data_IF_294856122045
#
_entry.id   IF_294856122045
#
_cell.length_a   1.000
_cell.length_b   1.000
_cell.length_c   1.000
_cell.angle_alpha   90.00
_cell.angle_beta   90.00
_cell.angle_gamma   90.00
#
_symmetry.space_group_name_H-M   'P 1'
#
loop_
_entity.id
_entity.type
_entity.pdbx_description
1 polymer ?
#
# COMPACT_ATOMS: atom_id res chain seq x y z
N UNK A 1 22.24 -139.49 -27.07
CA UNK A 1 21.53 -140.42 -26.78
C UNK A 1 22.84 -141.59 -27.36
N UNK A 2 23.06 -142.57 -26.29
CA UNK A 2 23.69 -143.47 -26.70
C UNK A 2 23.55 -144.48 -27.74
N UNK A 3 24.68 -145.81 -28.30
CA UNK A 3 25.72 -146.68 -27.92
C UNK A 3 26.40 -146.87 -29.27
N UNK A 4 27.87 -146.51 -28.99
CA UNK A 4 29.28 -147.26 -29.13
C UNK A 4 29.17 -148.86 -29.70
N UNK A 5 29.85 -149.21 -30.48
CA UNK A 5 30.06 -150.58 -31.07
C UNK A 5 30.05 -151.81 -30.06
N UNK A 6 29.64 -153.17 -30.67
CA UNK A 6 30.94 -154.36 -29.64
C UNK A 6 31.27 -155.26 -30.80
N UNK A 7 32.76 -155.51 -30.78
CA UNK A 7 33.32 -156.39 -31.28
C UNK A 7 33.45 -157.68 -30.43
N UNK A 8 32.59 -158.91 -30.33
CA UNK A 8 33.84 -160.06 -29.76
C UNK A 8 34.11 -161.06 -30.07
N UNK A 9 35.76 -161.55 -30.24
CA UNK A 9 36.15 -162.78 -30.33
C UNK A 9 35.92 -163.88 -29.70
N UNK A 10 36.20 -165.22 -30.67
CA UNK A 10 36.74 -166.11 -30.08
C UNK A 10 36.83 -166.64 -31.52
N UNK A 11 37.97 -167.76 -31.82
CA UNK A 11 39.37 -168.48 -31.15
C UNK A 11 39.14 -169.83 -30.36
N UNK A 12 39.67 -170.87 -31.42
CA UNK A 12 39.28 -172.11 -30.71
C UNK A 12 39.93 -172.88 -32.14
N UNK A 13 40.71 -173.63 -32.22
CA UNK A 13 41.41 -174.84 -31.23
C UNK A 13 41.96 -176.25 -32.05
N UNK A 14 43.11 -176.42 -32.33
CA UNK A 14 43.97 -177.26 -32.78
C UNK A 14 43.71 -178.61 -33.63
N UNK A 15 43.13 -178.53 -34.74
CA UNK A 15 42.97 -179.82 -35.72
C UNK A 15 43.87 -179.70 -36.95
N UNK A 16 44.31 -178.07 -37.14
CA UNK A 16 44.81 -177.94 -38.52
C UNK A 16 45.79 -176.90 -38.14
N UNK A 17 47.08 -177.89 -37.88
CA UNK A 17 48.63 -176.97 -37.85
C UNK A 17 49.08 -176.82 -39.16
N UNK A 18 48.99 -177.61 -40.11
CA UNK A 18 49.28 -177.78 -41.46
C UNK A 18 48.75 -176.58 -42.26
N UNK A 19 47.74 -176.68 -42.46
CA UNK A 19 47.21 -175.79 -42.92
C UNK A 19 47.34 -174.70 -42.73
N UNK A 20 46.82 -174.23 -41.04
CA UNK A 20 47.13 -173.11 -40.60
C UNK A 20 48.71 -172.41 -40.91
N UNK A 21 49.65 -173.44 -41.00
CA UNK A 21 51.06 -172.71 -40.87
C UNK A 21 51.48 -172.49 -42.68
N UNK A 22 50.43 -172.52 -43.58
CA UNK A 22 50.70 -172.30 -45.18
C UNK A 22 49.56 -170.86 -45.27
N UNK A 23 48.09 -171.20 -44.43
CA UNK A 23 47.59 -169.78 -44.28
C UNK A 23 48.86 -168.57 -43.60
N UNK A 24 49.43 -168.88 -42.99
CA UNK A 24 50.41 -167.97 -41.97
C UNK A 24 51.48 -167.41 -42.79
N UNK A 25 52.11 -168.53 -43.81
CA UNK A 25 53.21 -168.14 -45.03
C UNK A 25 52.59 -167.26 -46.02
N UNK A 26 51.51 -167.25 -46.16
CA UNK A 26 50.61 -166.38 -47.47
C UNK A 26 50.24 -165.40 -46.36
N UNK A 27 50.27 -165.11 -45.62
CA UNK A 27 49.44 -163.73 -45.06
C UNK A 27 50.86 -163.00 -44.43
N UNK A 28 51.94 -163.58 -44.40
CA UNK A 28 53.54 -163.40 -44.57
C UNK A 28 53.85 -162.88 -45.70
N UNK A 29 53.67 -163.78 -46.59
CA UNK A 29 54.16 -162.94 -48.50
C UNK A 29 53.05 -161.51 -48.66
N UNK A 30 52.04 -161.57 -48.30
CA UNK A 30 50.81 -160.95 -48.74
C UNK A 30 51.52 -159.31 -47.82
N UNK A 31 51.69 -159.50 -46.84
CA UNK A 31 52.23 -158.80 -46.01
C UNK A 31 53.72 -157.38 -46.34
N UNK A 32 54.38 -158.81 -46.59
CA UNK A 32 55.25 -158.25 -47.45
C UNK A 32 55.40 -157.27 -48.45
N UNK A 33 54.34 -157.81 -49.64
CA UNK A 33 54.04 -157.38 -50.90
C UNK A 33 53.15 -155.69 -50.33
N UNK A 34 52.60 -156.03 -48.90
CA UNK A 34 52.14 -155.12 -48.75
C UNK A 34 53.05 -153.84 -48.36
N UNK A 35 53.99 -154.12 -47.35
CA UNK A 35 55.00 -153.34 -47.01
C UNK A 35 56.32 -153.05 -48.11
N UNK A 36 56.05 -153.61 -49.44
CA UNK A 36 56.24 -153.27 -50.25
C UNK A 36 56.05 -152.02 -51.44
N UNK A 37 54.88 -152.42 -51.37
CA UNK A 37 53.89 -151.00 -52.09
C UNK A 37 53.90 -149.85 -50.94
N UNK A 38 53.86 -149.89 -49.59
CA UNK A 38 53.76 -148.89 -49.09
C UNK A 38 55.18 -148.27 -49.09
N UNK A 39 56.87 -148.79 -49.13
CA UNK A 39 58.32 -148.24 -49.33
C UNK A 39 58.17 -147.72 -51.07
N UNK A 40 57.57 -148.17 -51.45
CA UNK A 40 57.64 -147.65 -53.25
C UNK A 40 56.73 -146.23 -53.01
N UNK A 41 55.43 -145.79 -52.47
CA UNK A 41 54.76 -145.03 -52.09
C UNK A 41 55.55 -143.76 -51.02
N UNK A 42 56.88 -144.52 -50.41
CA UNK A 42 57.60 -143.54 -49.48
C UNK A 42 59.47 -142.92 -50.06
N UNK A 43 59.45 -143.42 -51.43
CA UNK A 43 60.65 -143.14 -52.04
C UNK A 43 60.40 -141.24 -52.64
N UNK A 44 61.73 -140.75 -52.05
CA UNK A 44 61.44 -139.39 -52.11
C UNK A 44 61.94 -138.83 -53.64
N UNK A 45 61.40 -138.47 -54.50
CA UNK A 45 61.86 -137.55 -55.94
C UNK A 45 61.71 -136.35 -55.70
N UNK A 46 62.71 -135.83 -54.53
CA UNK A 46 63.10 -134.60 -54.06
C UNK A 46 64.31 -134.00 -54.73
N UNK A 47 64.79 -133.25 -55.66
CA UNK A 47 65.65 -132.25 -55.98
C UNK A 47 65.31 -131.22 -56.67
N UNK A 48 64.11 -131.25 -57.84
CA UNK A 48 63.88 -130.48 -58.83
C UNK A 48 62.82 -129.62 -58.06
N UNK A 49 61.40 -130.43 -57.17
CA UNK A 49 60.37 -129.96 -56.60
C UNK A 49 60.85 -129.27 -55.21
N UNK A 50 62.13 -129.05 -54.64
CA UNK A 50 62.05 -128.45 -53.49
C UNK A 50 62.76 -127.16 -54.47
N UNK A 51 63.37 -126.81 -55.41
CA UNK A 51 63.80 -125.36 -55.85
C UNK A 51 62.86 -124.62 -56.56
N UNK A 52 61.51 -125.83 -57.12
CA UNK A 52 60.07 -125.04 -57.56
C UNK A 52 59.77 -124.21 -56.32
N UNK A 53 59.59 -124.99 -55.15
CA UNK A 53 58.99 -124.62 -53.89
C UNK A 53 59.52 -123.47 -52.95
N UNK A 54 60.98 -123.52 -53.43
CA UNK A 54 61.38 -122.73 -52.23
C UNK A 54 61.38 -121.48 -53.27
N UNK A 55 61.72 -121.33 -54.61
CA UNK A 55 60.95 -119.83 -55.69
C UNK A 55 60.20 -119.98 -55.72
N UNK A 56 59.04 -120.11 -55.27
CA UNK A 56 56.95 -120.14 -54.76
C UNK A 56 56.99 -119.53 -53.60
N UNK A 57 57.75 -120.16 -52.34
CA UNK A 57 57.93 -119.74 -51.13
C UNK A 57 58.37 -118.21 -51.15
N UNK A 58 59.32 -117.69 -51.89
CA UNK A 58 60.26 -116.57 -52.17
C UNK A 58 59.50 -115.76 -52.94
N UNK A 59 58.62 -116.38 -53.81
CA UNK A 59 57.92 -115.13 -54.65
C UNK A 59 56.40 -114.40 -53.91
N UNK A 60 55.67 -115.82 -52.62
CA UNK A 60 54.54 -115.62 -51.91
C UNK A 60 55.43 -114.34 -50.94
N UNK A 61 56.36 -114.77 -49.76
CA UNK A 61 57.03 -113.99 -49.12
C UNK A 61 57.13 -112.06 -50.10
N UNK A 62 57.77 -112.12 -51.18
CA UNK A 62 57.71 -111.28 -51.99
C UNK A 62 55.95 -110.43 -52.28
N UNK A 63 55.48 -110.91 -52.67
CA UNK A 63 53.82 -110.65 -52.70
C UNK A 63 53.24 -110.03 -51.12
N UNK A 64 53.53 -110.99 -50.24
CA UNK A 64 53.09 -110.58 -49.04
C UNK A 64 54.06 -109.37 -48.22
N UNK A 65 54.99 -108.79 -48.60
CA UNK A 65 55.90 -107.79 -48.87
C UNK A 65 54.99 -106.34 -49.33
N UNK A 66 54.80 -106.82 -50.48
CA UNK A 66 54.25 -105.72 -50.94
C UNK A 66 53.18 -105.43 -50.64
N UNK A 67 52.10 -106.41 -50.48
CA UNK A 67 50.58 -106.03 -49.73
C UNK A 67 50.79 -105.28 -48.31
N UNK A 68 51.54 -105.60 -47.36
CA UNK A 68 52.02 -105.19 -45.91
C UNK A 68 52.10 -104.01 -46.22
N UNK A 69 53.08 -103.43 -47.32
CA UNK A 69 53.89 -101.72 -47.38
C UNK A 69 52.59 -101.20 -47.90
N UNK A 70 52.06 -101.56 -48.68
CA UNK A 70 50.54 -101.31 -49.53
C UNK A 70 49.25 -100.93 -48.14
N UNK A 71 49.32 -101.92 -47.55
CA UNK A 71 48.23 -101.85 -45.88
C UNK A 71 48.86 -100.72 -45.41
N UNK A 72 50.50 -100.69 -45.33
CA UNK A 72 51.04 -99.56 -44.29
C UNK A 72 50.88 -98.23 -44.89
N UNK A 73 50.25 -98.01 -46.37
CA UNK A 73 50.90 -96.85 -47.07
C UNK A 73 49.07 -96.43 -46.48
N UNK A 74 48.02 -97.28 -46.92
CA UNK A 74 46.66 -97.31 -46.33
C UNK A 74 46.35 -96.68 -45.63
N UNK A 75 47.10 -96.96 -44.57
CA UNK A 75 46.90 -96.73 -42.68
C UNK A 75 47.43 -95.51 -42.63
N UNK A 76 48.50 -95.19 -42.74
CA UNK A 76 49.24 -94.09 -43.05
C UNK A 76 47.67 -92.77 -43.54
N UNK A 77 47.67 -92.95 -44.57
CA UNK A 77 46.47 -92.42 -45.45
C UNK A 77 45.21 -92.26 -44.36
N UNK A 78 44.69 -92.97 -43.48
CA UNK A 78 43.50 -93.31 -42.92
C UNK A 78 44.17 -92.44 -41.73
N UNK A 79 45.16 -92.65 -40.78
CA UNK A 79 45.47 -91.88 -39.59
C UNK A 79 45.57 -90.51 -40.25
N UNK A 80 46.46 -89.76 -41.48
CA UNK A 80 46.22 -88.54 -41.90
C UNK A 80 44.68 -88.01 -41.93
N UNK A 81 43.93 -88.47 -42.68
CA UNK A 81 42.37 -88.66 -43.16
C UNK A 81 41.80 -88.01 -41.69
N UNK A 82 41.89 -89.02 -40.52
CA UNK A 82 41.41 -88.85 -39.49
C UNK A 82 42.13 -88.05 -39.00
N UNK A 83 42.84 -87.23 -39.04
CA UNK A 83 43.94 -85.77 -38.48
C UNK A 83 42.57 -84.87 -39.16
N UNK A 84 43.02 -84.63 -40.33
CA UNK A 84 42.18 -83.42 -40.98
C UNK A 84 40.90 -83.47 -40.62
N UNK A 85 39.94 -84.90 -40.88
CA UNK A 85 38.72 -84.43 -40.44
C UNK A 85 38.83 -84.15 -38.42
N UNK A 86 39.58 -84.71 -37.47
CA UNK A 86 39.33 -83.94 -36.36
C UNK A 86 39.58 -82.22 -36.79
N UNK A 87 40.89 -81.87 -37.55
CA UNK A 87 40.88 -80.52 -37.60
C UNK A 87 39.73 -79.92 -38.06
N UNK A 88 38.88 -80.60 -38.82
CA UNK A 88 37.76 -79.78 -39.63
C UNK A 88 36.78 -79.61 -38.48
N UNK A 89 36.44 -80.47 -37.68
CA UNK A 89 35.53 -80.56 -36.37
C UNK A 89 35.90 -79.79 -35.79
N UNK A 90 36.92 -79.17 -35.13
CA UNK A 90 37.37 -77.85 -34.77
C UNK A 90 37.33 -76.62 -35.08
N UNK A 91 37.20 -76.66 -36.57
CA UNK A 91 36.96 -75.67 -37.08
C UNK A 91 35.92 -75.05 -37.23
N UNK A 92 34.91 -76.25 -37.55
CA UNK A 92 33.62 -76.05 -37.69
C UNK A 92 32.90 -75.37 -35.88
N UNK A 93 33.20 -76.33 -35.30
CA UNK A 93 33.01 -75.75 -33.78
C UNK A 93 33.45 -74.11 -33.18
N UNK A 94 34.37 -73.67 -33.73
CA UNK A 94 35.02 -72.48 -33.49
C UNK A 94 34.12 -71.69 -34.41
N UNK A 95 33.86 -71.50 -35.30
CA UNK A 95 32.95 -70.95 -36.61
C UNK A 95 31.35 -71.44 -35.55
N UNK A 96 30.97 -72.10 -35.41
CA UNK A 96 29.59 -72.22 -34.41
C UNK A 96 29.35 -71.45 -33.59
N UNK A 97 30.83 -71.40 -32.52
CA UNK A 97 30.69 -70.21 -31.10
C UNK A 97 30.97 -69.06 -31.56
N UNK A 98 31.26 -68.54 -33.04
CA UNK A 98 31.34 -67.50 -33.40
C UNK A 98 30.15 -66.84 -33.79
N UNK A 99 29.42 -67.05 -34.33
CA UNK A 99 28.44 -67.40 -34.62
C UNK A 99 26.82 -67.02 -34.37
N UNK A 100 27.00 -68.18 -32.73
CA UNK A 100 26.37 -67.83 -31.54
C UNK A 100 26.77 -66.47 -30.55
N UNK A 101 27.85 -66.21 -30.80
CA UNK A 101 28.08 -64.99 -29.96
C UNK A 101 27.66 -63.64 -30.59
N UNK A 102 28.07 -63.47 -32.30
CA UNK A 102 27.40 -62.84 -33.19
C UNK A 102 25.81 -62.53 -33.04
N UNK A 103 25.22 -64.06 -32.50
CA UNK A 103 23.73 -64.04 -32.39
C UNK A 103 23.39 -63.37 -31.27
N UNK A 104 23.88 -63.89 -30.22
CA UNK A 104 23.76 -62.81 -29.15
C UNK A 104 23.84 -61.31 -29.16
N UNK A 105 25.23 -60.51 -29.38
CA UNK A 105 25.59 -59.19 -29.67
C UNK A 105 24.19 -58.99 -30.56
N UNK A 106 23.60 -59.10 -31.90
CA UNK A 106 22.50 -58.78 -32.52
C UNK A 106 21.38 -58.53 -31.25
N UNK A 107 21.16 -59.83 -30.74
CA UNK A 107 20.15 -59.62 -29.60
C UNK A 107 19.95 -58.63 -28.55
N UNK A 108 21.04 -58.37 -28.13
CA UNK A 108 21.97 -57.49 -27.29
C UNK A 108 21.05 -56.06 -27.85
N UNK A 109 21.50 -55.74 -29.27
CA UNK A 109 21.63 -54.50 -29.57
C UNK A 109 20.08 -54.07 -30.50
N UNK A 110 19.01 -55.44 -30.39
CA UNK A 110 17.73 -55.52 -31.03
C UNK A 110 17.47 -54.94 -28.92
N UNK A 111 17.73 -55.10 -28.51
CA UNK A 111 16.65 -54.92 -26.82
C UNK A 111 17.18 -53.53 -26.76
N UNK A 112 18.15 -52.80 -26.84
CA UNK A 112 18.83 -51.37 -26.61
C UNK A 112 17.81 -50.70 -27.56
N UNK A 113 17.63 -51.03 -28.86
CA UNK A 113 16.74 -50.18 -29.88
C UNK A 113 15.41 -50.24 -29.73
N UNK A 114 15.12 -51.58 -28.49
CA UNK A 114 13.54 -51.45 -28.32
C UNK A 114 13.19 -50.58 -27.41
N UNK A 115 14.18 -50.71 -26.17
CA UNK A 115 14.01 -49.71 -25.09
C UNK A 115 14.48 -47.85 -25.87
N UNK A 116 15.40 -47.53 -26.34
CA UNK A 116 15.24 -46.68 -27.31
C UNK A 116 13.95 -45.72 -27.89
N UNK A 117 13.69 -46.55 -28.47
CA UNK A 117 11.87 -46.65 -29.23
C UNK A 117 11.45 -46.50 -28.21
N UNK A 118 10.66 -47.08 -27.21
CA UNK A 118 10.04 -47.14 -25.98
C UNK A 118 9.92 -45.74 -25.39
N UNK A 119 11.48 -45.24 -24.96
CA UNK A 119 11.58 -44.06 -24.26
C UNK A 119 11.70 -42.90 -24.90
N UNK A 120 11.87 -43.03 -26.44
CA UNK A 120 11.21 -41.89 -27.24
C UNK A 120 9.61 -41.63 -27.52
N UNK A 121 9.35 -42.65 -27.27
CA UNK A 121 7.55 -42.49 -27.15
C UNK A 121 6.79 -42.13 -25.94
N UNK A 122 7.60 -42.30 -24.52
CA UNK A 122 7.54 -41.54 -23.40
C UNK A 122 7.98 -40.56 -23.69
N UNK A 123 8.73 -39.58 -24.00
CA UNK A 123 9.36 -38.68 -23.80
C UNK A 123 8.48 -37.60 -25.61
N UNK A 124 8.16 -37.95 -26.49
CA UNK A 124 6.85 -37.82 -27.27
C UNK A 124 5.44 -37.26 -26.41
N UNK A 125 4.93 -38.44 -25.60
CA UNK A 125 3.78 -38.47 -25.00
C UNK A 125 4.06 -37.20 -23.80
N UNK A 126 4.93 -36.91 -23.17
CA UNK A 126 5.42 -35.96 -22.51
C UNK A 126 4.83 -34.99 -22.99
N UNK A 127 5.64 -34.17 -23.95
CA UNK A 127 6.04 -33.45 -25.40
C UNK A 127 4.67 -32.68 -25.26
N UNK A 128 3.50 -33.82 -25.81
CA UNK A 128 2.42 -33.57 -26.15
C UNK A 128 1.30 -32.82 -25.23
N UNK A 129 1.63 -33.88 -23.89
CA UNK A 129 1.06 -32.92 -22.71
C UNK A 129 1.64 -31.69 -22.41
N UNK A 130 2.47 -31.07 -22.87
CA UNK A 130 2.88 -30.02 -22.71
C UNK A 130 2.31 -29.27 -23.45
N UNK A 131 2.70 -29.18 -24.77
CA UNK A 131 1.97 -28.65 -25.67
C UNK A 131 0.48 -28.15 -25.53
N UNK A 132 -0.06 -29.55 -24.94
CA UNK A 132 -1.66 -29.04 -24.88
C UNK A 132 -2.48 -28.39 -23.46
N UNK A 133 -0.99 -28.32 -22.17
CA UNK A 133 -1.04 -27.33 -21.84
C UNK A 133 -1.02 -25.87 -21.74
N UNK A 134 0.44 -25.99 -22.54
CA UNK A 134 0.55 -24.43 -22.62
C UNK A 134 -0.98 -23.92 -24.23
N UNK A 135 -1.53 -24.40 -24.80
CA UNK A 135 -2.04 -24.29 -25.73
C UNK A 135 -3.48 -23.97 -24.54
N UNK A 136 -3.97 -24.31 -23.90
CA UNK A 136 -4.96 -23.87 -22.96
C UNK A 136 -4.96 -23.34 -22.20
N UNK A 137 -3.39 -22.57 -22.04
CA UNK A 137 -3.00 -21.55 -20.68
C UNK A 137 -2.89 -20.36 -22.05
N UNK A 138 -2.68 -20.30 -23.17
CA UNK A 138 -2.61 -19.36 -24.37
C UNK A 138 -3.61 -18.87 -24.42
N UNK A 139 -4.92 -20.07 -24.84
CA UNK A 139 -6.43 -19.48 -24.55
C UNK A 139 -7.32 -19.19 -23.69
N UNK A 140 -6.78 -19.31 -22.23
CA UNK A 140 -7.17 -17.94 -21.40
C UNK A 140 -6.65 -17.01 -21.23
N UNK A 141 -5.37 -17.02 -21.30
CA UNK A 141 -5.10 -15.21 -22.18
C UNK A 141 -5.53 -14.52 -22.77
N UNK A 142 -6.42 -15.14 -24.02
CA UNK A 142 -6.64 -14.77 -24.99
C UNK A 142 -8.48 -14.49 -24.37
N UNK A 143 -8.64 -15.21 -23.61
CA UNK A 143 -10.10 -14.87 -22.85
C UNK A 143 -10.39 -13.34 -21.93
N UNK A 144 -9.07 -13.96 -21.58
CA UNK A 144 -8.50 -12.63 -20.28
C UNK A 144 -8.34 -11.20 -20.94
N UNK A 145 -7.97 -11.14 -22.02
CA UNK A 145 -7.19 -9.73 -22.92
C UNK A 145 -8.72 -9.25 -23.65
N UNK A 146 -9.49 -10.17 -24.09
CA UNK A 146 -11.15 -10.06 -24.61
C UNK A 146 -11.86 -9.28 -22.87
N UNK A 147 -11.71 -9.84 -22.05
CA UNK A 147 -12.44 -9.33 -21.01
C UNK A 147 -11.73 -7.81 -20.40
N UNK A 148 -10.66 -7.91 -20.57
CA UNK A 148 -10.22 -6.56 -20.06
C UNK A 148 -10.16 -5.47 -21.38
N UNK A 149 -10.07 -5.69 -23.10
CA UNK A 149 -10.21 -4.59 -23.45
C UNK A 149 -11.99 -4.53 -22.96
N UNK A 150 -13.01 -4.94 -22.87
CA UNK A 150 -14.24 -4.79 -23.04
C UNK A 150 -14.79 -3.78 -21.46
N UNK A 151 -14.23 -4.09 -20.57
CA UNK A 151 -13.99 -3.71 -19.27
C UNK A 151 -13.41 -1.94 -19.56
N UNK A 152 -12.27 -1.79 -20.13
CA UNK A 152 -11.37 -0.72 -20.86
C UNK A 152 -12.75 0.20 -21.73
N UNK A 153 -12.98 -0.39 -22.29
CA UNK A 153 -13.95 0.19 -23.49
C UNK A 153 -15.32 0.88 -22.65
N UNK A 154 -16.08 0.19 -21.86
CA UNK A 154 -17.17 0.62 -20.56
C UNK A 154 -16.67 1.50 -20.36
N UNK A 155 -15.48 1.20 -19.23
CA UNK A 155 -14.80 2.57 -18.92
C UNK A 155 -14.75 4.01 -19.23
N UNK A 156 -14.56 3.80 -20.19
CA UNK A 156 -13.97 5.26 -21.34
C UNK A 156 -15.56 5.49 -22.10
N UNK A 157 -16.49 4.37 -22.24
CA UNK A 157 -18.02 5.23 -21.96
C UNK A 157 -18.82 6.03 -20.79
N UNK A 158 -18.47 5.10 -19.86
CA UNK A 158 -18.94 5.66 -18.54
C UNK A 158 -18.52 7.17 -17.97
N UNK A 159 -17.37 6.89 -18.28
CA UNK A 159 -16.15 8.45 -18.34
C UNK A 159 -17.01 9.72 -19.47
N UNK A 160 -17.18 9.29 -20.56
CA UNK A 160 -17.26 10.03 -21.02
C UNK A 160 -18.82 10.98 -21.17
N UNK A 161 -19.49 10.05 -20.74
CA UNK A 161 -21.14 9.87 -20.45
C UNK A 161 -21.05 11.25 -19.22
N UNK A 162 -20.44 11.30 -18.26
CA UNK A 162 -19.69 11.42 -16.84
C UNK A 162 -19.31 13.39 -17.54
N UNK A 163 -18.65 13.20 -18.50
CA UNK A 163 -17.95 14.14 -18.76
C UNK A 163 -19.49 14.92 -19.68
N UNK A 164 -20.15 14.70 -20.11
CA UNK A 164 -20.86 14.70 -21.13
C UNK A 164 -22.03 15.88 -20.24
N UNK A 165 -22.70 14.97 -19.34
CA UNK A 165 -23.49 15.32 -18.19
C UNK A 165 -22.92 16.62 -17.33
N UNK A 166 -21.51 16.66 -17.05
CA UNK A 166 -20.93 17.53 -16.27
C UNK A 166 -21.08 18.82 -17.18
N UNK A 167 -20.92 18.79 -18.58
CA UNK A 167 -21.10 19.72 -19.66
C UNK A 167 -22.52 20.59 -19.46
N UNK A 168 -23.03 19.64 -19.66
CA UNK A 168 -24.77 19.93 -19.77
C UNK A 168 -24.90 21.13 -18.51
N UNK A 169 -24.79 20.30 -17.39
CA UNK A 169 -24.51 21.23 -16.25
C UNK A 169 -24.49 22.36 -15.82
N UNK A 170 -22.96 22.56 -16.90
CA UNK A 170 -21.83 23.66 -16.45
C UNK A 170 -22.64 24.68 -17.86
N UNK A 171 -23.45 24.30 -18.28
CA UNK A 171 -23.63 24.57 -19.53
C UNK A 171 -24.81 25.85 -19.12
N UNK A 172 -25.97 24.57 -18.42
CA UNK A 172 -26.84 25.74 -17.91
C UNK A 172 -26.75 26.55 -16.90
N UNK A 173 -25.91 26.16 -16.01
CA UNK A 173 -25.26 27.13 -14.68
C UNK A 173 -25.22 28.42 -15.53
N UNK A 174 -24.06 28.34 -16.46
CA UNK A 174 -23.57 29.59 -17.52
C UNK A 174 -25.07 30.59 -18.32
N UNK A 175 -26.08 29.57 -19.05
CA UNK A 175 -27.46 30.26 -19.24
C UNK A 175 -28.36 30.82 -18.06
N UNK A 176 -28.36 30.11 -17.14
CA UNK A 176 -28.75 30.97 -15.64
C UNK A 176 -27.80 31.91 -15.18
N UNK A 177 -26.80 32.21 -15.12
CA UNK A 177 -25.84 33.10 -14.65
C UNK A 177 -25.64 34.73 -15.85
N UNK A 178 -26.10 34.28 -17.12
CA UNK A 178 -26.10 35.32 -18.32
C UNK A 178 -27.62 35.85 -18.66
N UNK A 179 -28.84 34.86 -17.83
CA UNK A 179 -29.74 35.41 -17.39
C UNK A 179 -29.96 36.39 -16.36
N UNK A 180 -29.85 36.03 -15.04
CA UNK A 180 -29.70 37.17 -13.76
C UNK A 180 -28.62 38.44 -13.90
N UNK A 181 -27.42 38.26 -14.97
CA UNK A 181 -26.95 39.04 -15.14
C UNK A 181 -27.70 40.39 -16.46
N UNK A 182 -28.43 39.58 -17.05
CA UNK A 182 -29.21 40.56 -17.54
C UNK A 182 -30.51 41.42 -17.16
N UNK A 183 -30.69 40.50 -16.08
CA UNK A 183 -31.77 41.07 -15.29
C UNK A 183 -31.31 42.22 -14.20
N UNK A 184 -29.76 42.20 -13.28
CA UNK A 184 -28.70 43.04 -12.62
C UNK A 184 -28.73 44.37 -14.23
N UNK A 185 -28.47 44.10 -15.15
CA UNK A 185 -28.08 45.55 -15.78
C UNK A 185 -29.29 46.48 -16.01
N UNK A 186 -30.10 45.51 -16.77
CA UNK A 186 -31.96 45.79 -16.57
C UNK A 186 -31.82 46.85 -15.43
N UNK A 187 -32.06 46.73 -13.69
CA UNK A 187 -31.96 47.06 -12.71
C UNK A 187 -31.49 48.22 -12.83
N UNK A 188 -30.11 47.96 -13.06
CA UNK A 188 -29.26 49.28 -12.88
C UNK A 188 -29.25 50.20 -13.57
N UNK A 189 -29.52 50.35 -15.29
CA UNK A 189 -30.16 50.88 -16.12
C UNK A 189 -31.33 52.30 -15.61
N UNK A 190 -32.04 51.15 -14.93
CA UNK A 190 -33.65 52.01 -14.26
C UNK A 190 -33.11 53.18 -13.02
N UNK A 191 -32.18 52.20 -12.26
CA UNK A 191 -31.80 52.71 -10.88
C UNK A 191 -30.48 54.21 -11.24
N UNK A 192 -29.95 54.09 -12.38
CA UNK A 192 -29.28 55.54 -13.25
C UNK A 192 -29.99 56.26 -13.79
N UNK A 193 -30.99 55.87 -14.33
CA UNK A 193 -31.78 56.90 -15.19
C UNK A 193 -32.78 57.51 -13.24
N UNK A 194 -33.03 57.10 -12.60
CA UNK A 194 -33.81 57.74 -11.36
C UNK A 194 -32.81 58.50 -10.77
N UNK A 195 -31.76 58.19 -10.72
CA UNK A 195 -30.42 58.93 -9.98
C UNK A 195 -30.48 60.42 -10.95
N UNK A 196 -30.40 59.76 -12.31
CA UNK A 196 -29.81 61.68 -13.11
C UNK A 196 -31.50 62.20 -13.10
N UNK A 197 -32.73 61.29 -12.81
CA UNK A 197 -33.85 62.34 -12.72
C UNK A 197 -34.00 63.14 -11.06
N UNK A 198 -33.20 62.56 -10.11
CA UNK A 198 -33.14 62.88 -8.84
C UNK A 198 -32.24 64.47 -8.88
N UNK A 199 -31.12 64.50 -9.88
CA UNK A 199 -30.14 65.38 -10.00
C UNK A 199 -30.89 66.50 -10.49
N UNK A 200 -31.27 66.13 -11.52
CA UNK A 200 -32.55 66.96 -12.33
C UNK A 200 -33.14 67.57 -11.49
N UNK A 201 -34.29 66.98 -10.78
CA UNK A 201 -35.00 67.54 -9.68
C UNK A 201 -34.22 68.65 -8.63
N UNK A 202 -33.56 68.43 -8.03
CA UNK A 202 -32.81 69.06 -6.99
C UNK A 202 -32.04 70.28 -7.66
N UNK A 203 -31.62 70.17 -8.73
CA UNK A 203 -30.98 71.22 -9.65
C UNK A 203 -31.68 71.75 -10.03
N UNK A 204 -33.17 71.80 -10.05
CA UNK A 204 -34.66 72.65 -10.41
C UNK A 204 -35.08 73.13 -9.10
N UNK A 205 -34.74 72.67 -8.10
CA UNK A 205 -35.23 72.98 -6.85
C UNK A 205 -34.18 73.93 -6.21
N UNK A 206 -32.83 74.29 -6.44
CA UNK A 206 -31.50 74.84 -5.86
C UNK A 206 -32.00 76.10 -6.45
N UNK A 207 -32.45 75.95 -7.83
CA UNK A 207 -32.31 76.81 -9.32
C UNK A 207 -33.55 77.84 -8.14
N UNK A 208 -34.92 76.95 -7.95
CA UNK A 208 -35.64 77.70 -8.01
C UNK A 208 -35.91 78.40 -6.45
N UNK A 209 -35.25 78.16 -5.65
CA UNK A 209 -34.98 78.52 -4.07
C UNK A 209 -34.09 79.91 -3.80
N UNK A 210 -33.97 81.38 -3.75
CA UNK A 210 -33.07 81.52 -4.09
C UNK A 210 -32.59 82.28 -2.09
N UNK A 211 -33.35 82.09 -1.24
CA UNK A 211 -33.25 82.54 -0.15
C UNK A 211 -31.91 81.24 0.86
N UNK A 212 -32.03 80.15 0.24
CA UNK A 212 -30.82 79.24 1.18
C UNK A 212 -29.34 79.94 1.30
N UNK A 213 -29.28 80.62 0.66
CA UNK A 213 -27.76 81.29 0.16
C UNK A 213 -27.65 82.63 0.96
N UNK A 214 -29.05 83.22 1.88
CA UNK A 214 -29.13 84.26 2.38
C UNK A 214 -29.38 84.11 4.09
N UNK A 215 -30.02 82.33 3.89
CA UNK A 215 -30.67 82.03 5.15
C UNK A 215 -29.46 81.68 6.42
N UNK A 216 -28.55 80.73 5.59
CA UNK A 216 -27.69 80.15 6.68
C UNK A 216 -26.50 81.49 7.20
N UNK A 217 -26.54 82.73 7.36
CA UNK A 217 -25.28 83.28 7.14
C UNK A 217 -26.42 84.12 8.57
N UNK A 218 -27.60 84.63 8.26
CA UNK A 218 -28.60 84.98 9.11
C UNK A 218 -29.02 84.01 10.18
N UNK A 219 -28.78 82.89 10.27
CA UNK A 219 -29.15 82.02 10.87
C UNK A 219 -28.03 81.67 11.89
N UNK A 220 -26.82 81.61 11.62
CA UNK A 220 -25.76 81.69 12.48
C UNK A 220 -25.48 82.32 13.12
N UNK A 221 -25.41 83.96 12.86
CA UNK A 221 -25.30 85.21 13.13
C UNK A 221 -26.17 85.22 14.62
N UNK A 222 -28.04 84.54 14.17
CA UNK A 222 -28.91 85.20 15.02
C UNK A 222 -28.60 84.00 16.36
N UNK A 223 -27.36 82.51 16.42
CA UNK A 223 -27.86 81.58 17.14
C UNK A 223 -26.31 82.06 18.20
N UNK A 224 -25.38 82.63 17.18
CA UNK A 224 -24.49 83.12 18.02
C UNK A 224 -24.43 84.26 19.13
N UNK A 225 -25.67 85.03 19.06
CA UNK A 225 -26.31 86.17 18.93
C UNK A 225 -27.15 85.71 20.72
N UNK A 226 -27.88 84.79 20.54
CA UNK A 226 -28.85 84.15 21.29
C UNK A 226 -27.55 83.00 21.97
N UNK A 227 -26.55 83.19 21.88
CA UNK A 227 -25.49 82.31 23.15
C UNK A 227 -25.58 83.17 23.54
N UNK A 228 -24.83 83.95 23.17
CA UNK A 228 -24.22 85.31 24.18
C UNK A 228 -25.10 86.12 25.18
N UNK A 229 -26.62 85.95 24.73
CA UNK A 229 -27.76 86.59 25.82
C UNK A 229 -27.86 85.45 27.12
N UNK A 230 -27.86 84.33 26.28
CA UNK A 230 -28.13 83.10 27.57
C UNK A 230 -27.06 83.25 29.05
N UNK A 231 -25.62 83.41 28.11
CA UNK A 231 -24.55 83.23 29.02
C UNK A 231 -24.73 84.83 30.09
N UNK A 232 -24.99 86.19 29.36
CA UNK A 232 -25.51 86.95 30.68
C UNK A 232 -26.58 86.96 31.38
N UNK A 233 -27.67 86.01 30.71
CA UNK A 233 -28.85 85.59 31.80
C UNK A 233 -28.53 84.75 32.32
N UNK A 234 -27.09 84.04 32.54
CA UNK A 234 -26.75 82.73 33.47
C UNK A 234 -26.21 83.46 34.68
N UNK A 235 -25.07 84.83 34.31
CA UNK A 235 -24.20 85.24 34.71
C UNK A 235 -25.32 86.21 35.75
N UNK A 236 -25.91 86.97 35.22
CA UNK A 236 -27.16 87.60 35.84
C UNK A 236 -27.64 86.91 36.85
N UNK A 237 -28.31 86.03 36.84
CA UNK A 237 -29.01 85.08 37.57
C UNK A 237 -28.17 84.40 38.88
N UNK A 238 -26.55 83.69 38.29
CA UNK A 238 -25.71 83.38 39.65
C UNK A 238 -25.58 84.90 40.52
N UNK A 239 -25.22 86.00 39.97
CA UNK A 239 -24.88 86.78 40.39
C UNK A 239 -25.95 87.33 41.81
N UNK A 240 -27.67 87.23 41.33
CA UNK A 240 -28.48 87.54 41.91
C UNK A 240 -28.65 86.26 43.11
N UNK A 241 -28.11 85.23 42.83
CA UNK A 241 -28.38 84.32 43.42
C UNK A 241 -27.54 84.07 45.03
N UNK A 242 -26.33 84.45 44.23
CA UNK A 242 -25.15 84.88 45.15
C UNK A 242 -25.32 86.03 46.76
N UNK A 243 -25.96 87.36 45.87
CA UNK A 243 -26.59 88.21 46.51
C UNK A 243 -27.86 87.97 47.71
N UNK A 244 -28.77 87.11 46.91
CA UNK A 244 -29.42 86.25 48.21
C UNK A 244 -29.29 85.93 48.92
N UNK A 245 -28.01 84.41 48.73
CA UNK A 245 -27.25 83.66 50.05
C UNK A 245 -26.80 84.33 50.80
N UNK A 246 -26.24 85.72 50.65
CA UNK A 246 -25.42 86.18 51.25
C UNK A 246 -26.19 87.22 52.73
N UNK A 247 -27.59 87.77 51.51
CA UNK A 247 -28.36 87.94 52.70
C UNK A 247 -29.48 87.20 53.24
N UNK A 248 -29.70 85.97 53.33
CA UNK A 248 -30.10 85.01 54.13
C UNK A 248 -28.54 84.30 55.11
N UNK A 249 -28.05 84.53 55.13
CA UNK A 249 -26.40 84.68 55.82
C UNK A 249 -26.66 85.58 57.17
N UNK A 250 -26.65 86.81 56.66
CA UNK A 250 -26.77 87.72 57.14
C UNK A 250 -28.20 88.11 58.44
N UNK A 251 -28.79 87.86 58.05
CA UNK A 251 -30.13 87.42 58.22
C UNK A 251 -30.42 85.90 59.11
N UNK A 252 -29.23 84.89 59.49
CA UNK A 252 -29.41 83.97 60.31
C UNK A 252 -28.47 84.34 61.12
N UNK A 253 -27.06 85.33 61.29
CA UNK A 253 -26.70 85.60 62.12
C UNK A 253 -27.60 86.15 62.74
N UNK A 254 -28.60 86.99 62.20
CA UNK A 254 -28.81 88.05 63.32
C UNK A 254 -30.11 87.54 63.94
N UNK A 255 -31.13 86.44 63.31
CA UNK A 255 -31.49 85.24 64.03
C UNK A 255 -31.41 84.86 65.18
N UNK A 256 -29.38 84.67 65.35
CA UNK A 256 -28.88 83.95 66.39
C UNK A 256 -28.30 85.05 67.49
N UNK A 257 -28.19 86.31 67.48
CA UNK A 257 -28.21 86.81 68.18
C UNK A 257 -29.10 87.39 69.13
N UNK A 258 -30.15 87.26 67.81
CA UNK A 258 -31.67 87.74 68.91
C UNK A 258 -31.89 86.54 69.66
N UNK A 259 -31.97 85.30 68.94
CA UNK A 259 -32.14 84.08 69.92
C UNK A 259 -31.22 84.23 71.47
N UNK A 260 -29.90 84.73 71.22
CA UNK A 260 -29.01 84.84 72.10
C UNK A 260 -29.23 86.05 73.30
N UNK A 261 -29.86 87.32 72.77
CA UNK A 261 -30.51 87.74 73.52
C UNK A 261 -31.80 87.97 74.28
N UNK A 262 -32.25 87.13 73.81
CA UNK A 262 -33.91 86.05 74.06
C UNK A 262 -33.51 85.49 75.25
N UNK A 263 -32.58 84.99 75.08
CA UNK A 263 -32.17 83.59 76.15
C UNK A 263 -31.24 84.37 77.75
N UNK A 264 -30.58 85.93 77.17
CA UNK A 264 -29.80 86.42 78.36
C UNK A 264 -31.07 86.94 79.18
N UNK A 265 -32.39 87.51 78.61
CA UNK A 265 -33.55 88.67 79.08
C UNK A 265 -34.39 87.42 79.50
N UNK A 266 -34.27 85.89 79.14
CA UNK A 266 -35.28 85.25 79.64
C UNK A 266 -34.66 84.56 80.96
N UNK A 267 -33.01 84.48 81.28
CA UNK A 267 -32.36 83.92 82.38
C UNK A 267 -32.37 85.20 83.28
N UNK A 268 -32.50 86.29 83.00
CA UNK A 268 -32.18 88.17 84.00
C UNK A 268 -34.13 87.44 84.04
N UNK A 269 -34.93 87.48 83.37
CA UNK A 269 -36.63 87.36 84.30
C UNK A 269 -36.41 86.32 84.60
N UNK A 270 -35.86 84.89 85.01
CA UNK A 270 -36.26 84.10 85.86
C UNK A 270 -35.16 84.65 86.87
N UNK A 271 -34.25 85.13 87.41
CA UNK A 271 -33.41 85.57 88.51
C UNK A 271 -34.35 86.76 88.72
N UNK A 272 -35.23 87.48 88.04
CA UNK A 272 -35.99 88.60 89.03
C UNK A 272 -36.88 87.81 89.55
N UNK A 273 -37.45 87.02 89.14
CA UNK A 273 -38.51 86.64 89.57
C UNK A 273 -38.18 85.64 90.48
N UNK A 274 -37.13 85.03 90.69
CA UNK A 274 -36.67 84.19 91.92
C UNK A 274 -36.31 85.23 93.07
N UNK A 275 -35.75 86.08 92.65
CA UNK A 275 -35.59 87.47 93.81
C UNK A 275 -36.74 87.98 93.94
N UNK A 276 -37.97 88.32 93.13
CA UNK A 276 -39.25 88.65 93.75
C UNK A 276 -40.23 87.74 94.82
N UNK A 277 -39.39 86.52 94.16
CA UNK A 277 -40.50 85.04 94.77
C UNK A 277 -39.50 85.09 96.25
N UNK A 278 -38.47 85.37 97.21
CA UNK A 278 -37.36 85.36 97.69
C UNK A 278 -38.26 86.82 98.52
N UNK A 279 -38.07 87.85 98.06
CA UNK A 279 -38.88 89.24 98.36
C UNK A 279 -40.07 88.71 98.76
N UNK A 280 -41.06 88.17 98.31
CA UNK A 280 -42.57 87.90 98.90
C UNK A 280 -42.61 86.95 99.66
N UNK A 281 -41.59 85.62 99.99
CA UNK A 281 -41.75 85.07 101.09
C UNK A 281 -41.02 85.70 102.68
N UNK A 282 -39.95 86.57 101.84
CA UNK A 282 -39.79 87.13 103.44
C UNK A 282 -41.08 88.12 103.67
N UNK A 283 -41.04 88.82 102.54
CA UNK A 283 -42.75 89.96 103.38
C UNK A 283 -43.62 89.26 103.86
N UNK A 284 -43.96 87.84 103.27
CA UNK A 284 -45.05 87.14 103.93
C UNK A 284 -44.63 86.32 105.52
N UNK A 285 -43.56 86.02 105.77
CA UNK A 285 -42.53 85.94 106.88
C UNK A 285 -42.75 86.70 108.06
N UNK A 286 -42.41 88.16 107.57
CA UNK A 286 -42.39 89.70 108.02
C UNK A 286 -44.06 89.71 108.39
N UNK A 287 -44.79 89.43 107.65
CA UNK A 287 -46.28 89.35 107.68
C UNK A 287 -46.90 88.62 108.73
N UNK A 288 -46.79 87.28 108.91
CA UNK A 288 -46.96 86.45 109.74
C UNK A 288 -46.67 86.73 111.23
N UNK A 289 -44.80 86.93 111.01
CA UNK A 289 -44.31 87.91 112.12
C UNK A 289 -45.24 89.01 113.10
N UNK A 290 -45.55 89.51 111.96
CA UNK A 290 -46.42 90.82 112.34
C UNK A 290 -47.73 90.58 113.09
N UNK A 291 -48.45 89.92 112.46
CA UNK A 291 -49.86 89.08 112.57
C UNK A 291 -49.86 88.23 114.14
N UNK A 292 -48.70 87.26 114.48
CA UNK A 292 -48.76 86.87 115.42
C UNK A 292 -48.47 87.66 116.83
N UNK A 293 -47.59 89.21 116.64
CA UNK A 293 -47.46 90.33 117.54
C UNK A 293 -48.56 90.74 117.73
N UNK A 294 -49.17 91.28 116.26
CA UNK A 294 -50.92 91.82 116.86
C UNK A 294 -51.86 90.72 117.64
N UNK A 295 -51.72 89.52 116.78
CA UNK A 295 -52.98 88.63 117.70
C UNK A 295 -52.02 88.86 119.31
N UNK A 296 -50.98 88.89 119.74
CA UNK A 296 -50.18 88.41 121.42
C UNK A 296 -50.87 89.71 121.37
N UNK A 297 -51.14 90.96 120.97
CA UNK A 297 -51.74 92.13 121.50
C UNK A 297 -53.17 92.48 121.40
N UNK A 298 -53.89 91.64 121.02
CA UNK A 298 -55.34 91.48 120.17
C UNK A 298 -56.28 90.82 121.82
N UNK A 299 -55.62 90.91 122.51
CA UNK A 299 -56.67 90.07 124.01
C UNK A 299 -56.85 91.34 124.70
N UNK A 300 -56.13 92.74 124.57
CA UNK A 300 -56.58 94.19 125.25
C UNK A 300 -56.82 94.89 124.04
N UNK A 301 -57.93 95.85 124.81
CA UNK A 301 -58.52 97.13 124.14
C UNK A 301 -59.21 96.86 122.88
N UNK A 302 -60.67 97.88 122.80
CA UNK A 302 -61.47 97.82 121.24
C UNK A 302 -60.69 99.05 120.56
N UNK A 303 -61.00 99.45 119.65
CA UNK A 303 -61.23 100.10 118.75
C UNK A 303 -61.62 100.22 117.08
N UNK A 304 -62.81 100.61 115.96
CA UNK A 304 -63.05 101.04 115.16
C UNK A 304 -62.53 100.73 113.59
N UNK A 305 -63.37 100.46 112.84
CA UNK A 305 -63.55 101.45 111.76
C UNK A 305 -62.72 102.01 110.91
N UNK A 306 -62.56 102.80 109.65
CA UNK A 306 -63.71 101.90 108.43
C UNK A 306 -62.57 102.42 106.79
N UNK A 307 -63.37 102.01 105.98
CA UNK A 307 -63.57 102.33 104.69
C UNK A 307 -62.07 103.06 103.85
N UNK A 308 -61.73 102.78 102.23
CA UNK A 308 -61.66 103.88 101.36
C UNK A 308 -60.96 103.50 99.98
N UNK A 309 -61.48 103.39 99.25
CA UNK A 309 -61.62 104.49 97.48
C UNK A 309 -60.39 104.10 96.35
N UNK A 310 -60.67 103.51 95.43
CA UNK A 310 -60.27 103.90 93.95
C UNK A 310 -59.20 104.45 93.15
N UNK A 311 -58.98 104.57 92.41
CA UNK A 311 -58.77 104.02 91.17
C UNK A 311 -57.72 103.89 89.74
N UNK A 312 -57.83 103.76 88.21
CA UNK A 312 -57.09 104.56 87.10
C UNK A 312 -56.49 103.36 86.04
N UNK A 313 -57.42 103.96 84.55
CA UNK A 313 -56.87 103.88 83.50
C UNK A 313 -56.01 102.87 82.62
N UNK A 314 -56.40 102.31 81.19
CA UNK A 314 -55.76 102.46 79.67
C UNK A 314 -54.35 102.68 79.25
N UNK A 315 -53.87 102.74 78.13
CA UNK A 315 -54.35 102.58 76.64
C UNK A 315 -53.77 101.53 75.66
N UNK A 316 -53.16 102.37 74.52
CA UNK A 316 -54.21 101.66 73.44
C UNK A 316 -54.08 101.91 71.73
N UNK A 317 -54.12 101.15 70.79
CA UNK A 317 -53.56 101.30 69.03
C UNK A 317 -52.57 101.11 68.51
N UNK A 318 -52.61 100.19 67.32
CA UNK A 318 -52.18 101.04 65.64
C UNK A 318 -52.64 99.48 65.19
N UNK A 319 -52.51 100.31 63.47
CA UNK A 319 -52.66 99.62 61.85
C UNK A 319 -51.98 99.02 60.95
N UNK A 320 -52.34 98.36 60.18
CA UNK A 320 -51.83 98.70 58.53
C UNK A 320 -51.75 97.24 57.65
N UNK A 321 -52.27 97.24 56.38
CA UNK A 321 -52.40 96.51 55.40
C UNK A 321 -51.12 95.85 54.55
N UNK A 322 -52.07 94.45 53.85
CA UNK A 322 -51.81 94.51 52.13
C UNK A 322 -50.54 92.91 51.57
N UNK A 323 -51.94 92.47 50.86
CA UNK A 323 -51.37 91.75 49.61
C UNK A 323 -50.64 90.92 49.50
N UNK A 324 -51.25 89.69 48.52
CA UNK A 324 -50.14 89.15 47.48
C UNK A 324 -49.72 87.50 47.33
N UNK A 325 -49.61 86.31 47.10
CA UNK A 325 -49.17 85.89 45.91
C UNK A 325 -50.09 83.92 46.56
N UNK A 326 -49.64 83.71 44.88
CA UNK A 326 -50.48 82.31 44.78
C UNK A 326 -49.00 81.43 44.59
N UNK A 327 -49.28 80.08 44.02
CA UNK A 327 -48.70 78.99 43.48
C UNK A 327 -48.18 77.59 44.96
N UNK A 328 -49.09 76.68 44.65
CA UNK A 328 -48.93 75.27 43.61
C UNK A 328 -48.17 74.26 44.22
N UNK A 329 -48.47 72.95 44.15
CA UNK A 329 -47.61 72.28 43.90
C UNK A 329 -47.06 71.23 42.83
N UNK A 330 -46.54 70.37 42.78
CA UNK A 330 -46.25 69.12 42.24
C UNK A 330 -44.71 69.02 41.52
N UNK A 331 -43.72 67.93 41.96
CA UNK A 331 -43.84 66.62 41.87
C UNK A 331 -43.78 66.07 40.04
N UNK A 332 -42.63 65.82 39.86
CA UNK A 332 -41.80 65.12 38.99
C UNK A 332 -40.56 64.77 38.88
N UNK A 333 -40.53 63.44 38.96
CA UNK A 333 -40.42 62.21 38.66
C UNK A 333 -40.54 62.00 37.29
N UNK A 334 -39.79 61.22 36.86
CA UNK A 334 -39.19 59.91 35.68
C UNK A 334 -38.88 61.29 34.74
N UNK A 335 -37.41 60.72 34.31
CA UNK A 335 -37.00 60.74 33.30
C UNK A 335 -35.77 60.09 32.79
N UNK A 336 -36.13 58.70 32.38
CA UNK A 336 -35.02 57.60 31.79
C UNK A 336 -34.34 57.88 30.44
N UNK A 337 -33.37 57.61 29.80
CA UNK A 337 -33.76 57.21 28.59
C UNK A 337 -32.44 56.05 28.62
N UNK A 338 -32.75 54.94 28.51
CA UNK A 338 -32.34 53.77 27.40
C UNK A 338 -30.82 53.59 27.23
N UNK A 339 -30.34 52.65 27.50
CA UNK A 339 -29.48 51.29 26.70
C UNK A 339 -28.34 51.84 25.85
N UNK A 340 -27.29 51.21 25.89
CA UNK A 340 -26.34 50.70 24.77
C UNK A 340 -25.81 49.47 25.81
N UNK A 341 -25.38 48.70 24.73
CA UNK A 341 -24.97 46.91 24.72
C UNK A 341 -24.25 46.74 23.89
N UNK A 342 -23.21 45.43 23.78
CA UNK A 342 -22.21 45.25 24.42
C UNK A 342 -20.48 44.95 24.15
N UNK A 343 -19.65 44.88 24.49
CA UNK A 343 -18.34 44.43 24.09
C UNK A 343 -18.42 43.02 23.83
N UNK A 344 -18.04 42.47 23.19
CA UNK A 344 -17.10 40.77 22.94
C UNK A 344 -16.01 41.06 22.23
N UNK A 345 -14.77 39.68 22.89
CA UNK A 345 -13.81 38.65 22.39
C UNK A 345 -12.58 39.79 21.42
N UNK A 346 -11.85 39.28 22.28
CA UNK A 346 -10.31 39.77 21.89
C UNK A 346 -9.70 37.85 22.02
N UNK A 347 -9.91 37.76 20.87
CA UNK A 347 -9.18 36.35 21.10
C UNK A 347 -8.39 35.95 19.24
N UNK A 348 -7.77 36.10 18.85
CA UNK A 348 -7.45 35.81 17.33
C UNK A 348 -5.88 36.08 16.62
N UNK A 349 -5.37 36.70 17.70
CA UNK A 349 -3.43 37.07 17.17
C UNK A 349 -2.59 36.06 16.71
N UNK A 350 -3.18 34.71 16.91
CA UNK A 350 -2.54 33.44 16.89
C UNK A 350 -2.65 32.70 15.63
N UNK A 351 -4.10 32.97 14.99
CA UNK A 351 -4.14 32.37 13.82
C UNK A 351 -3.37 32.33 12.44
N UNK A 352 -3.18 34.23 12.44
CA UNK A 352 -2.44 34.69 11.83
C UNK A 352 -1.26 34.30 10.73
N UNK A 353 -0.37 33.72 12.09
CA UNK A 353 1.10 33.20 11.36
C UNK A 353 1.43 32.18 10.80
N UNK A 354 0.18 30.93 11.54
CA UNK A 354 0.09 29.84 10.76
C UNK A 354 -0.40 29.48 9.52
N UNK A 355 -1.55 30.35 8.58
CA UNK A 355 -1.50 30.93 8.04
C UNK A 355 -0.84 30.89 7.18
N UNK A 356 0.13 32.19 7.58
CA UNK A 356 1.20 32.62 6.70
C UNK A 356 2.39 31.97 6.44
N UNK A 357 2.25 30.48 7.66
CA UNK A 357 3.61 29.62 6.76
C UNK A 357 2.96 28.80 6.41
N UNK A 358 2.10 28.43 5.79
CA UNK A 358 1.61 27.29 4.90
C UNK A 358 1.19 27.72 3.27
N UNK A 359 0.61 29.26 3.72
CA UNK A 359 0.91 29.80 1.92
C UNK A 359 2.03 29.89 1.66
N UNK A 360 3.38 30.23 2.56
CA UNK A 360 4.34 30.16 2.01
C UNK A 360 4.82 29.04 1.51
N UNK A 361 4.64 27.80 2.25
CA UNK A 361 5.14 26.72 1.53
C UNK A 361 4.26 26.16 0.57
N UNK A 362 3.18 26.18 0.30
CA UNK A 362 2.44 25.91 -0.69
C UNK A 362 3.11 26.90 -2.31
N UNK A 363 3.34 28.42 -1.70
CA UNK A 363 3.95 28.57 -2.60
C UNK A 363 5.64 28.14 -3.26
N UNK A 364 6.23 27.78 -2.24
CA UNK A 364 7.62 26.91 -2.25
C UNK A 364 7.24 25.95 -3.20
N UNK A 365 5.84 25.25 -2.91
CA UNK A 365 5.60 23.96 -3.83
C UNK A 365 5.78 23.94 -5.27
N UNK A 366 4.70 25.35 -5.38
CA UNK A 366 4.31 25.83 -6.82
C UNK A 366 5.41 26.51 -7.60
N UNK A 367 6.99 26.68 -6.53
CA UNK A 367 7.77 27.21 -7.45
C UNK A 367 8.58 25.90 -8.26
N UNK A 368 8.98 24.91 -7.00
CA UNK A 368 9.16 23.45 -7.72
C UNK A 368 8.32 22.78 -9.13
N UNK A 369 6.81 22.90 -9.50
CA UNK A 369 6.51 22.15 -10.21
C UNK A 369 6.12 22.82 -11.37
N UNK A 370 7.22 24.12 -12.00
CA UNK A 370 6.90 25.36 -12.85
C UNK A 370 7.79 24.30 -13.90
N UNK A 371 7.52 23.75 -15.06
CA UNK A 371 8.24 23.43 -16.39
C UNK A 371 9.00 24.24 -17.13
N UNK A 372 10.29 23.80 -17.41
CA UNK A 372 10.78 25.18 -18.17
C UNK A 372 10.02 25.11 -19.85
N UNK A 373 10.25 27.06 -19.89
CA UNK A 373 10.00 27.39 -21.24
C UNK A 373 11.42 27.08 -22.17
N UNK A 374 11.31 26.90 -23.01
CA UNK A 374 11.98 27.00 -24.26
C UNK A 374 12.60 28.16 -24.64
N UNK A 375 13.78 28.37 -25.37
CA UNK A 375 14.17 29.35 -26.23
C UNK A 375 15.49 29.33 -27.24
N UNK A 376 15.13 28.99 -28.40
CA UNK A 376 16.40 29.33 -29.24
C UNK A 376 17.38 27.56 -29.20
N UNK A 377 17.80 27.51 -30.36
CA UNK A 377 18.05 27.82 -32.07
C UNK A 377 17.68 27.33 -33.16
N UNK A 378 18.22 26.92 -33.96
CA UNK A 378 17.34 26.28 -35.56
C UNK A 378 18.50 25.52 -35.89
N UNK A 379 18.28 24.94 -37.00
CA UNK A 379 18.95 24.11 -38.30
C UNK A 379 18.85 22.52 -37.46
N UNK A 380 18.62 21.88 -38.25
CA UNK A 380 18.56 21.44 -39.98
C UNK A 380 17.97 20.02 -40.19
N UNK A 381 17.39 19.74 -41.35
CA UNK A 381 16.65 18.88 -41.82
C UNK A 381 17.65 17.37 -41.59
N UNK A 382 16.53 16.20 -41.48
CA UNK A 382 16.41 15.29 -42.65
C UNK A 382 15.41 13.90 -42.02
N UNK A 383 13.75 14.04 -42.50
CA UNK A 383 13.28 12.92 -42.94
C UNK A 383 12.75 11.52 -42.11
N UNK A 384 11.36 11.15 -42.44
CA UNK A 384 10.72 9.99 -42.19
C UNK A 384 10.01 9.94 -41.03
N UNK A 385 8.65 10.08 -40.91
CA UNK A 385 7.66 9.21 -40.63
C UNK A 385 7.33 8.92 -39.21
N UNK A 386 5.72 9.14 -38.66
CA UNK A 386 4.80 8.90 -37.96
C UNK A 386 5.28 7.38 -37.39
N UNK A 387 5.03 7.14 -35.80
CA UNK A 387 4.02 7.61 -35.16
C UNK A 387 4.39 7.07 -33.49
N UNK A 388 3.44 8.38 -33.27
CA UNK A 388 3.91 8.67 -31.37
C UNK A 388 2.68 7.62 -30.64
N UNK A 389 3.13 6.83 -29.94
CA UNK A 389 2.20 5.88 -28.28
C UNK A 389 2.42 7.04 -27.43
N UNK A 390 1.98 7.23 -27.15
CA UNK A 390 1.72 7.85 -25.57
C UNK A 390 2.13 7.24 -25.04
N UNK A 391 3.45 7.82 -24.00
CA UNK A 391 4.22 7.46 -23.20
C UNK A 391 3.35 7.84 -21.91
N UNK A 392 2.93 6.75 -20.97
CA UNK A 392 2.74 6.95 -19.49
C UNK A 392 3.65 7.50 -18.91
N UNK A 393 4.08 9.11 -18.42
CA UNK A 393 5.17 9.31 -17.37
C UNK A 393 5.06 8.10 -16.22
N UNK A 394 6.31 8.16 -16.42
CA UNK A 394 6.59 7.40 -15.01
C UNK A 394 7.89 8.23 -14.28
N UNK A 395 7.94 8.77 -12.83
CA UNK A 395 8.55 9.40 -12.08
C UNK A 395 10.25 9.39 -12.48
N UNK A 396 10.59 10.79 -12.21
CA UNK A 396 11.61 11.30 -12.97
C UNK A 396 12.83 10.05 -12.78
N UNK A 397 13.77 9.58 -13.60
CA UNK A 397 14.43 8.37 -13.58
C UNK A 397 15.65 9.27 -13.26
N UNK A 398 16.26 8.74 -11.63
CA UNK A 398 17.64 9.52 -11.29
C UNK A 398 18.81 9.26 -12.48
N UNK A 399 19.73 10.28 -12.42
CA UNK A 399 20.80 10.00 -13.39
C UNK A 399 21.89 8.76 -13.18
N UNK A 400 21.60 7.88 -12.09
CA UNK A 400 21.76 6.32 -12.17
C UNK A 400 21.23 5.44 -13.04
N UNK A 401 19.88 5.73 -13.23
CA UNK A 401 19.28 4.57 -14.27
C UNK A 401 19.56 4.74 -15.76
N UNK A 402 20.11 6.15 -15.73
CA UNK A 402 20.63 6.69 -17.41
C UNK A 402 21.64 5.99 -17.60
N UNK A 403 22.87 5.43 -16.67
CA UNK A 403 23.70 5.15 -16.77
C UNK A 403 23.89 3.85 -16.73
N UNK A 404 23.09 2.80 -16.33
CA UNK A 404 22.49 1.12 -16.55
C UNK A 404 21.97 1.04 -18.02
N UNK A 405 20.44 1.95 -18.64
CA UNK A 405 20.12 1.97 -19.68
C UNK A 405 21.32 2.10 -20.95
N UNK A 406 21.89 3.09 -20.68
CA UNK A 406 23.46 3.10 -22.08
C UNK A 406 24.12 2.17 -21.63
N UNK A 407 24.58 1.09 -20.69
CA UNK A 407 25.15 0.38 -20.78
C UNK A 407 24.85 -1.03 -21.23
N UNK A 408 23.13 -1.13 -20.48
CA UNK A 408 22.60 -2.48 -21.48
C UNK A 408 22.32 -2.21 -22.91
N UNK A 409 22.43 -1.26 -23.50
CA UNK A 409 22.09 -0.73 -24.70
C UNK A 409 23.64 -1.27 -25.56
N UNK A 410 24.40 -0.63 -24.76
CA UNK A 410 25.81 -1.32 -25.41
C UNK A 410 25.73 -2.48 -25.42
N UNK A 411 25.49 -3.45 -23.86
CA UNK A 411 26.35 -5.05 -24.40
C UNK A 411 24.94 -5.46 -25.22
N UNK A 412 23.51 -5.00 -25.58
CA UNK A 412 22.59 -5.43 -26.14
C UNK A 412 22.99 -5.69 -28.03
N UNK A 413 23.68 -4.31 -28.39
CA UNK A 413 24.15 -4.13 -29.39
C UNK A 413 25.50 -4.87 -29.62
N UNK A 414 26.31 -5.38 -29.07
CA UNK A 414 27.66 -6.27 -28.90
C UNK A 414 26.72 -7.77 -29.08
N UNK A 415 25.59 -8.31 -28.28
CA UNK A 415 24.90 -9.07 -28.63
C UNK A 415 24.40 -9.72 -29.55
N UNK A 416 24.01 -8.56 -30.20
CA UNK A 416 23.07 -8.70 -31.77
C UNK A 416 24.60 -8.96 -32.86
N UNK A 417 25.90 -7.72 -32.07
CA UNK A 417 26.56 -8.41 -33.79
C UNK A 417 27.49 -9.61 -33.19
N UNK A 418 27.43 -10.05 -32.10
CA UNK A 418 28.20 -11.40 -32.34
C UNK A 418 27.32 -12.54 -32.32
N UNK A 419 25.80 -12.21 -32.15
CA UNK A 419 24.93 -13.32 -33.05
C UNK A 419 25.32 -13.27 -34.72
N UNK A 420 25.40 -11.59 -35.04
CA UNK A 420 25.05 -12.14 -36.19
C UNK A 420 26.56 -12.79 -37.13
N UNK A 421 27.84 -12.44 -36.22
CA UNK A 421 28.76 -13.18 -36.66
C UNK A 421 28.71 -14.49 -36.61
N UNK A 422 28.50 -15.19 -35.42
CA UNK A 422 28.13 -16.71 -34.99
C UNK A 422 27.29 -17.19 -36.58
N UNK A 423 26.54 -16.47 -37.04
CA UNK A 423 25.86 -17.42 -38.62
C UNK A 423 26.74 -16.86 -39.51
N UNK A 424 27.43 -15.97 -39.77
CA UNK A 424 28.16 -16.10 -41.20
C UNK A 424 29.18 -16.94 -40.37
N UNK A 425 30.15 -17.23 -39.54
CA UNK A 425 31.43 -17.78 -38.91
C UNK A 425 31.20 -19.05 -39.51
N UNK A 426 32.18 -19.88 -39.64
CA UNK A 426 32.39 -20.78 -40.13
C UNK A 426 33.09 -21.90 -39.70
N UNK A 427 34.38 -21.45 -39.12
CA UNK A 427 35.18 -21.56 -38.19
C UNK A 427 34.94 -22.58 -36.72
N UNK A 428 34.97 -23.77 -36.63
CA UNK A 428 34.18 -24.02 -35.49
C UNK A 428 35.18 -23.39 -33.79
N UNK A 429 35.88 -22.83 -34.69
CA UNK A 429 37.19 -22.48 -32.85
C UNK A 429 36.32 -21.50 -32.77
N UNK A 430 36.23 -20.52 -33.86
CA UNK A 430 35.64 -19.27 -33.88
C UNK A 430 34.66 -19.18 -33.31
N UNK A 431 33.62 -19.85 -33.86
CA UNK A 431 32.16 -19.90 -33.19
C UNK A 431 32.26 -20.31 -31.93
N UNK A 432 32.94 -21.15 -31.63
CA UNK A 432 32.96 -21.69 -30.16
C UNK A 432 33.38 -20.66 -29.24
N UNK A 433 34.53 -19.59 -29.83
CA UNK A 433 34.87 -18.25 -28.42
C UNK A 433 33.37 -17.60 -29.04
N UNK A 434 32.95 -17.04 -29.80
CA UNK A 434 31.75 -16.27 -30.33
C UNK A 434 30.67 -16.26 -29.29
N UNK A 435 30.47 -17.84 -29.04
CA UNK A 435 29.54 -18.53 -28.49
C UNK A 435 29.65 -18.49 -26.87
N UNK A 436 31.19 -18.32 -26.32
CA UNK A 436 31.46 -17.87 -24.85
C UNK A 436 31.03 -16.42 -24.67
N UNK A 437 31.82 -15.56 -25.40
CA UNK A 437 31.26 -14.09 -25.34
C UNK A 437 29.85 -13.46 -25.39
N UNK A 438 29.02 -14.26 -25.92
CA UNK A 438 27.91 -14.22 -25.89
C UNK A 438 27.35 -15.02 -24.86
N UNK A 439 28.07 -15.97 -24.04
CA UNK A 439 27.34 -16.18 -22.63
C UNK A 439 28.14 -14.90 -21.43
N UNK A 440 29.18 -14.61 -21.71
CA UNK A 440 30.18 -13.80 -20.86
C UNK A 440 28.86 -12.02 -20.71
N UNK A 441 28.30 -11.98 -22.11
CA UNK A 441 27.51 -10.88 -22.26
C UNK A 441 26.24 -11.16 -21.49
N UNK A 442 25.41 -12.09 -21.60
CA UNK A 442 24.69 -12.80 -20.89
C UNK A 442 24.42 -12.47 -19.67
N UNK A 443 25.53 -13.01 -19.11
CA UNK A 443 25.63 -12.85 -17.63
C UNK A 443 25.85 -11.58 -17.61
N UNK A 444 26.90 -10.45 -18.44
CA UNK A 444 26.40 -9.11 -17.52
C UNK A 444 25.32 -8.47 -17.83
N UNK A 445 24.80 -8.57 -18.53
CA UNK A 445 23.26 -7.82 -18.62
C UNK A 445 22.29 -8.90 -17.18
N UNK A 446 22.58 -10.07 -16.80
CA UNK A 446 21.86 -10.31 -15.76
C UNK A 446 22.64 -9.61 -14.84
N UNK A 447 23.58 -9.72 -14.42
CA UNK A 447 24.20 -8.80 -13.36
C UNK A 447 23.98 -7.24 -13.49
N UNK A 448 23.82 -6.35 -14.40
CA UNK A 448 23.19 -5.15 -14.63
C UNK A 448 21.63 -5.59 -14.08
N UNK A 449 21.03 -6.15 -14.64
CA UNK A 449 19.44 -6.33 -14.23
C UNK A 449 19.38 -6.43 -12.75
N UNK A 450 20.27 -6.32 -12.13
CA UNK A 450 20.31 -7.07 -10.59
C UNK A 450 20.34 -6.08 -9.47
N UNK A 451 21.14 -4.79 -9.97
CA UNK A 451 21.58 -3.78 -9.16
C UNK A 451 20.60 -2.49 -9.23
#
# INVERSE_FOLDING_TARGET
MFQKEQRNTTNSGYQSTSNAYVLAMKALQDKIKLMETQRNDLQPSNKMKIKDDESLIQQQIHELRNQNETLSMQLQRQQNDKENINNYILQIEALQNERLLQLKEYQDRIADLIQKIEDGKKQRFEMQNLIDQLQKQIEQYKINERGFIQKLDQLKLDENQKQIDQIQDLRHRVEQGQSYAKKLEKRYEKLQNEKNQLESNFIDYKERCPLFKLQEGQLEEKERTYLRIMEEIQNQRQSTEDQLTRRIQDLLNKSNEYQSTIHKLTIELKDLNLKYQQLSLRIEYEEKNNKFNRKRMKNISSFDDPDLDIPINNPVQYYITNQNKKVAKLNFEYLQPQLSSPQFEQNSVKSNHFLKQVIKDCLEDMKQTIPYKSELHQQGDQSFQQFSKKKLLSPPMTARNNESEYQLKQLNNRYEQLIRQAHQESDFKQKAQIRKELLDIAEQIKELNRK
#
